data_IF_260244601006
#
_entry.id   IF_260244601006
#
_cell.length_a   1.000
_cell.length_b   1.000
_cell.length_c   1.000
_cell.angle_alpha   90.00
_cell.angle_beta   90.00
_cell.angle_gamma   90.00
#
_symmetry.space_group_name_H-M   'P 1'
#
loop_
_entity.id
_entity.type
_entity.pdbx_description
1 polymer ?
#
# COMPACT_ATOMS: atom_id res chain seq x y z
N UNK A 1 -3.70 -13.59 -25.12
CA UNK A 1 -4.93 -13.36 -25.18
C UNK A 1 -5.25 -11.72 -25.84
N UNK A 2 -5.87 -11.54 -26.61
CA UNK A 2 -5.87 -10.05 -26.62
C UNK A 2 -6.31 -9.16 -25.87
N UNK A 3 -6.02 -8.11 -25.63
CA UNK A 3 -6.10 -7.16 -24.11
C UNK A 3 -7.87 -6.90 -24.35
N UNK A 4 -7.91 -6.30 -25.48
CA UNK A 4 -9.62 -5.81 -25.97
C UNK A 4 -9.90 -7.47 -26.37
N UNK A 5 -11.23 -7.62 -25.96
CA UNK A 5 -12.13 -8.98 -26.23
C UNK A 5 -13.20 -9.00 -27.53
N UNK A 6 -13.28 -7.81 -27.86
CA UNK A 6 -14.38 -7.36 -28.63
C UNK A 6 -13.76 -7.58 -30.19
N UNK A 7 -14.37 -8.05 -30.97
CA UNK A 7 -14.12 -8.55 -32.43
C UNK A 7 -14.86 -7.31 -33.02
N UNK A 8 -14.48 -6.76 -34.08
CA UNK A 8 -14.78 -5.80 -35.14
C UNK A 8 -16.63 -6.55 -35.11
N UNK A 9 -16.66 -7.47 -35.36
CA UNK A 9 -18.23 -8.14 -35.60
C UNK A 9 -18.80 -7.68 -34.03
N UNK A 10 -18.81 -7.85 -32.81
CA UNK A 10 -18.84 -7.64 -31.88
C UNK A 10 -19.08 -6.34 -31.63
N UNK A 11 -18.43 -5.11 -31.93
CA UNK A 11 -18.32 -3.62 -31.91
C UNK A 11 -19.14 -3.54 -32.92
N UNK A 12 -19.94 -3.82 -34.36
CA UNK A 12 -20.87 -3.64 -34.91
C UNK A 12 -21.74 -3.77 -34.61
N UNK A 13 -22.13 -5.42 -34.01
CA UNK A 13 -23.27 -5.53 -33.22
C UNK A 13 -24.04 -4.80 -32.40
N UNK A 14 -22.70 -4.63 -31.31
CA UNK A 14 -22.77 -3.23 -30.16
C UNK A 14 -23.45 -2.36 -30.21
N UNK A 15 -22.94 -1.57 -31.68
CA UNK A 15 -23.54 0.00 -31.89
C UNK A 15 -24.79 -0.37 -32.78
N UNK A 16 -24.85 -1.39 -33.39
CA UNK A 16 -26.44 -1.50 -33.96
C UNK A 16 -27.34 -1.12 -32.72
N UNK A 17 -27.19 -2.63 -32.35
CA UNK A 17 -28.15 -2.62 -30.60
C UNK A 17 -28.80 -0.92 -30.37
N UNK A 18 -27.51 0.47 -30.09
CA UNK A 18 -27.34 1.20 -29.52
C UNK A 18 -28.01 2.00 -30.29
N UNK A 19 -28.16 1.81 -31.72
CA UNK A 19 -28.02 2.97 -33.09
C UNK A 19 -27.17 3.94 -33.25
N UNK A 20 -26.06 3.34 -32.91
CA UNK A 20 -25.06 4.04 -33.28
C UNK A 20 -24.34 3.94 -34.64
N UNK A 21 -23.66 4.88 -34.91
CA UNK A 21 -22.85 4.89 -36.00
C UNK A 21 -21.23 4.52 -36.28
N UNK A 22 -20.39 4.93 -34.82
CA UNK A 22 -19.51 4.50 -34.45
C UNK A 22 -19.05 4.88 -33.14
N UNK A 23 -18.25 4.10 -32.97
CA UNK A 23 -17.30 4.23 -31.00
C UNK A 23 -16.99 5.66 -30.77
N UNK A 24 -16.70 5.97 -31.69
CA UNK A 24 -16.58 8.22 -31.55
C UNK A 24 -17.74 8.55 -31.11
N UNK A 25 -18.97 8.56 -31.62
CA UNK A 25 -20.19 8.97 -31.47
C UNK A 25 -20.38 8.65 -29.69
N UNK A 26 -20.19 7.83 -29.44
CA UNK A 26 -20.14 7.40 -28.03
C UNK A 26 -19.45 8.34 -26.45
N UNK A 27 -18.89 9.78 -27.45
CA UNK A 27 -17.84 10.41 -26.76
C UNK A 27 -18.54 11.84 -26.99
N UNK A 28 -19.65 12.14 -27.65
CA UNK A 28 -20.02 13.76 -27.81
C UNK A 28 -20.53 14.39 -26.94
N UNK A 29 -20.82 13.74 -25.53
CA UNK A 29 -20.79 14.47 -24.14
C UNK A 29 -19.30 15.05 -23.45
N UNK A 30 -18.21 14.69 -24.44
CA UNK A 30 -17.08 15.35 -24.11
C UNK A 30 -16.82 16.72 -25.02
N UNK A 31 -16.80 18.00 -24.57
CA UNK A 31 -16.58 19.02 -25.19
C UNK A 31 -15.31 19.18 -26.60
N UNK A 32 -15.78 19.74 -27.43
CA UNK A 32 -14.26 19.25 -28.61
C UNK A 32 -13.26 20.00 -28.06
N UNK A 33 -13.32 21.08 -27.63
CA UNK A 33 -12.31 22.14 -27.18
C UNK A 33 -11.28 21.08 -25.67
N UNK A 34 -12.26 20.16 -25.52
CA UNK A 34 -11.66 19.46 -24.12
C UNK A 34 -11.21 18.33 -24.07
N UNK A 35 -11.16 17.80 -25.67
CA UNK A 35 -10.44 16.30 -26.61
C UNK A 35 -8.92 16.93 -26.70
N UNK A 36 -8.43 15.54 -26.46
CA UNK A 36 -6.93 16.21 -26.89
C UNK A 36 -6.66 15.75 -28.50
N UNK A 37 -6.39 16.67 -29.05
CA UNK A 37 -6.77 16.27 -30.75
C UNK A 37 -4.93 15.91 -31.08
N UNK A 38 -4.10 15.91 -30.07
CA UNK A 38 -2.49 15.13 -30.36
C UNK A 38 -2.84 13.66 -30.83
N UNK A 39 -1.30 13.21 -30.97
CA UNK A 39 -0.87 12.03 -30.70
C UNK A 39 -0.07 11.85 -29.41
N UNK A 40 -0.60 10.71 -28.98
CA UNK A 40 0.54 10.15 -27.44
C UNK A 40 1.78 10.72 -27.49
N UNK A 41 2.22 10.98 -27.27
CA UNK A 41 4.13 10.82 -27.42
C UNK A 41 4.50 9.81 -26.58
N UNK A 42 4.08 8.36 -27.36
CA UNK A 42 4.29 6.78 -26.78
C UNK A 42 5.35 6.26 -27.45
N UNK A 43 6.58 5.25 -27.52
CA UNK A 43 7.07 4.62 -28.52
C UNK A 43 6.10 3.75 -29.20
N UNK A 44 6.20 3.10 -30.20
CA UNK A 44 5.77 2.31 -30.61
C UNK A 44 5.15 0.57 -29.96
N UNK A 45 3.79 0.15 -30.08
CA UNK A 45 3.64 -0.89 -29.43
C UNK A 45 4.79 -2.16 -29.94
N UNK A 46 4.69 -3.16 -28.75
CA UNK A 46 5.79 -3.99 -28.57
C UNK A 46 4.73 -5.21 -28.86
N UNK A 47 5.60 -6.37 -29.29
CA UNK A 47 4.47 -7.27 -29.36
C UNK A 47 4.89 -8.20 -27.89
N UNK A 48 4.48 -8.76 -27.18
CA UNK A 48 4.47 -9.55 -25.72
C UNK A 48 5.96 -10.20 -25.78
N UNK A 49 6.42 -10.54 -26.92
CA UNK A 49 7.76 -11.30 -26.97
C UNK A 49 8.81 -10.31 -26.83
N UNK A 50 8.70 -9.16 -27.29
CA UNK A 50 9.40 -7.74 -27.67
C UNK A 50 9.87 -7.54 -26.38
N UNK A 51 8.16 -7.00 -25.82
CA UNK A 51 8.12 -6.75 -24.21
C UNK A 51 8.94 -7.54 -22.97
N UNK A 52 8.99 -8.46 -22.98
CA UNK A 52 9.82 -9.44 -21.98
C UNK A 52 10.83 -9.44 -22.34
N UNK A 53 11.31 -9.68 -23.51
CA UNK A 53 13.25 -9.58 -23.65
C UNK A 53 13.21 -8.14 -23.20
N UNK A 54 12.67 -6.74 -23.35
CA UNK A 54 13.13 -5.63 -23.04
C UNK A 54 12.96 -5.31 -21.64
N UNK A 55 12.19 -5.74 -20.90
CA UNK A 55 11.94 -5.53 -19.33
C UNK A 55 13.47 -6.83 -18.34
N UNK A 56 13.42 -7.73 -19.44
CA UNK A 56 14.61 -8.62 -18.35
C UNK A 56 15.89 -7.94 -18.95
N UNK A 57 16.31 -7.25 -20.08
CA UNK A 57 16.97 -6.62 -20.32
C UNK A 57 17.46 -5.45 -19.30
N UNK A 58 16.23 -4.69 -19.04
CA UNK A 58 16.56 -4.17 -18.38
C UNK A 58 16.49 -4.05 -16.52
N UNK A 59 15.92 -5.22 -16.22
CA UNK A 59 15.85 -5.92 -14.83
C UNK A 59 17.37 -5.96 -14.68
N UNK A 60 18.54 -6.84 -15.95
CA UNK A 60 19.66 -7.30 -15.23
C UNK A 60 20.75 -5.87 -15.15
N UNK A 61 20.28 -4.52 -15.36
CA UNK A 61 21.10 -3.80 -15.19
C UNK A 61 20.93 -3.30 -13.39
N UNK A 62 20.61 -4.23 -13.03
CA UNK A 62 19.94 -3.41 -11.53
C UNK A 62 21.01 -5.05 -10.64
N UNK A 63 21.53 -4.29 -9.81
CA UNK A 63 22.49 -5.17 -8.77
C UNK A 63 21.93 -6.06 -8.35
N UNK A 64 22.35 -6.96 -7.87
CA UNK A 64 21.48 -7.79 -6.91
C UNK A 64 22.59 -8.09 -6.49
N UNK A 65 22.62 -7.85 -4.67
CA UNK A 65 23.50 -8.31 -3.85
C UNK A 65 22.99 -8.73 -2.23
N UNK A 66 23.85 -9.28 -1.47
CA UNK A 66 23.02 -9.26 -0.56
C UNK A 66 23.05 -8.17 0.17
N UNK A 67 22.08 -7.89 1.12
CA UNK A 67 21.94 -6.57 1.81
C UNK A 67 21.48 -6.52 3.18
N UNK A 68 21.80 -6.04 4.29
CA UNK A 68 22.09 -6.16 5.18
C UNK A 68 21.83 -4.76 6.29
N UNK A 69 21.26 -4.06 5.07
CA UNK A 69 20.76 -2.59 6.15
C UNK A 69 19.40 -2.40 6.67
N UNK A 70 18.89 -3.45 6.31
CA UNK A 70 17.45 -3.43 7.20
C UNK A 70 16.95 -2.51 7.17
N UNK A 71 16.38 -1.67 7.99
CA UNK A 71 15.19 -0.76 7.93
C UNK A 71 14.30 -0.87 7.76
N UNK A 72 13.40 -1.76 8.05
CA UNK A 72 12.49 -2.59 7.76
C UNK A 72 11.80 -3.12 6.85
N UNK A 73 13.13 -3.55 5.53
CA UNK A 73 13.39 -4.42 4.54
C UNK A 73 13.95 -5.17 4.99
N UNK A 74 13.59 -7.10 5.03
CA UNK A 74 14.58 -7.88 5.49
C UNK A 74 14.96 -9.07 4.76
N UNK A 75 16.21 -9.38 4.08
CA UNK A 75 16.09 -10.07 3.27
C UNK A 75 15.55 -11.79 3.97
N UNK A 76 14.51 -12.59 3.29
CA UNK A 76 14.23 -13.53 3.72
C UNK A 76 13.76 -14.73 2.38
N UNK A 77 14.29 -15.68 3.30
CA UNK A 77 13.30 -16.97 1.97
C UNK A 77 11.98 -16.93 1.59
N UNK A 78 11.56 -16.90 0.30
CA UNK A 78 10.09 -17.25 0.22
C UNK A 78 9.76 -18.18 -0.34
N UNK A 79 9.26 -19.47 0.09
CA UNK A 79 9.11 -20.59 -0.61
C UNK A 79 8.34 -20.97 -2.17
N UNK A 80 8.79 -21.51 -2.65
CA UNK A 80 8.72 -21.48 -4.18
C UNK A 80 6.91 -21.87 -4.35
N UNK A 81 6.17 -22.46 -3.22
CA UNK A 81 4.55 -22.61 -3.39
C UNK A 81 4.07 -21.16 -2.93
N UNK A 82 4.24 -20.32 -2.85
CA UNK A 82 3.83 -18.98 -2.44
C UNK A 82 4.21 -18.14 -3.90
N UNK A 83 5.14 -18.56 -5.09
CA UNK A 83 5.29 -18.13 -6.02
C UNK A 83 3.78 -18.74 -7.05
N UNK A 84 4.07 -20.28 -6.82
CA UNK A 84 2.73 -20.54 -7.56
C UNK A 84 1.11 -20.41 -6.96
N UNK A 85 1.51 -19.93 -5.74
CA UNK A 85 -0.22 -19.36 -5.26
C UNK A 85 -0.64 -17.99 -6.06
N UNK A 86 0.68 -17.33 -5.74
CA UNK A 86 0.22 -15.59 -6.20
C UNK A 86 0.34 -15.39 -7.71
N UNK A 87 0.54 -16.75 -8.31
CA UNK A 87 0.15 -16.13 -10.09
C UNK A 87 -0.80 -16.77 -10.54
N UNK A 88 -1.92 -17.32 -9.34
CA UNK A 88 -3.14 -17.98 -9.57
C UNK A 88 -3.65 -17.03 -10.28
N UNK A 89 -4.93 -17.06 -11.25
CA UNK A 89 -5.80 -15.76 -11.46
C UNK A 89 -6.65 -15.59 -10.35
N UNK A 90 -7.34 -16.80 -9.93
CA UNK A 90 -8.14 -16.63 -8.79
C UNK A 90 -8.01 -15.87 -7.65
N UNK A 91 -6.72 -15.70 -7.57
CA UNK A 91 -6.00 -14.95 -6.63
C UNK A 91 -5.91 -13.56 -6.83
N UNK A 92 -5.14 -13.29 -8.41
CA UNK A 92 -4.32 -11.99 -8.62
C UNK A 92 -5.60 -11.33 -9.36
N UNK A 93 -6.45 -11.71 -9.99
CA UNK A 93 -7.90 -10.78 -10.32
C UNK A 93 -8.78 -10.53 -9.15
N UNK A 94 -9.40 -11.46 -8.70
CA UNK A 94 -10.48 -11.19 -7.28
C UNK A 94 -10.28 -9.80 -6.76
N UNK A 95 -11.44 -9.04 -6.53
CA UNK A 95 -11.66 -7.90 -5.81
C UNK A 95 -12.00 -7.82 -4.72
N UNK A 96 -12.19 -6.79 -3.71
CA UNK A 96 -12.62 -6.83 -2.72
C UNK A 96 -13.44 -7.86 -2.29
N UNK A 97 -13.86 -8.86 -0.81
CA UNK A 97 -14.73 -9.61 -0.87
C UNK A 97 -16.16 -8.95 -0.49
N UNK A 98 -16.92 -8.12 -1.21
CA UNK A 98 -18.05 -7.62 -0.90
C UNK A 98 -19.34 -8.60 -0.85
N UNK A 99 -19.15 -9.94 -1.64
CA UNK A 99 -19.99 -11.24 -1.74
C UNK A 99 -19.76 -12.13 -1.41
N UNK A 100 -19.62 -12.15 0.22
CA UNK A 100 -19.04 -12.86 0.92
C UNK A 100 -18.99 -14.43 0.83
N UNK A 101 -20.35 -14.34 0.19
CA UNK A 101 -20.45 -16.04 -0.09
C UNK A 101 -19.78 -16.95 -1.38
N UNK A 102 -19.41 -15.84 -1.94
CA UNK A 102 -18.91 -16.14 -3.08
C UNK A 102 -16.95 -16.08 -2.89
N UNK A 103 -16.83 -15.23 -1.86
CA UNK A 103 -15.69 -15.12 -1.33
C UNK A 103 -14.92 -16.18 -0.52
N UNK A 104 -15.43 -17.09 -0.06
CA UNK A 104 -14.59 -18.00 1.62
C UNK A 104 -13.85 -17.66 1.21
N UNK A 105 -13.19 -18.44 0.67
CA UNK A 105 -11.70 -18.55 0.41
C UNK A 105 -10.60 -17.65 0.97
N UNK A 106 -11.01 -15.92 0.33
CA UNK A 106 -10.33 -15.49 0.74
C UNK A 106 -10.36 -14.63 1.98
N UNK A 107 -11.55 -14.58 2.40
CA UNK A 107 -12.41 -14.55 3.61
C UNK A 107 -11.30 -15.42 4.70
N UNK A 108 -11.80 -16.53 4.69
CA UNK A 108 -10.64 -17.25 5.37
C UNK A 108 -8.81 -17.15 5.58
N UNK A 109 -8.47 -16.97 4.10
CA UNK A 109 -7.15 -16.03 4.33
C UNK A 109 -7.30 -14.92 5.07
N UNK A 110 -7.52 -14.12 5.17
CA UNK A 110 -7.89 -12.68 5.89
C UNK A 110 -8.05 -13.09 7.20
N UNK A 111 -9.15 -14.27 7.76
CA UNK A 111 -9.54 -14.91 8.97
C UNK A 111 -7.73 -14.98 9.70
N UNK A 112 -7.29 -15.97 8.55
CA UNK A 112 -5.80 -16.54 9.18
C UNK A 112 -4.97 -15.81 9.13
N UNK A 113 -4.80 -14.47 8.64
CA UNK A 113 -3.66 -13.36 8.52
C UNK A 113 -3.92 -12.73 9.99
N UNK A 114 -5.42 -12.22 10.47
CA UNK A 114 -5.62 -11.74 11.66
C UNK A 114 -5.81 -12.53 12.75
N UNK A 115 -5.37 -13.64 12.93
CA UNK A 115 -5.64 -14.66 13.87
C UNK A 115 -3.88 -14.86 14.10
N UNK A 116 -2.64 -14.99 13.35
CA UNK A 116 -1.85 -15.23 13.18
C UNK A 116 -1.36 -13.79 13.64
N UNK A 117 -1.60 -12.26 13.48
CA UNK A 117 -1.06 -11.17 13.61
C UNK A 117 -1.42 -10.84 15.32
N UNK A 118 -2.50 -11.33 15.80
CA UNK A 118 -3.37 -11.33 17.23
C UNK A 118 -2.19 -12.07 17.87
N UNK A 119 -2.16 -13.27 17.50
CA UNK A 119 -1.15 -14.52 18.35
C UNK A 119 0.45 -13.60 18.52
N UNK A 120 1.01 -13.38 17.47
CA UNK A 120 2.28 -12.95 17.68
C UNK A 120 2.36 -11.35 18.37
N UNK A 121 1.30 -10.52 17.94
CA UNK A 121 1.37 -9.28 18.52
C UNK A 121 0.60 -9.24 20.19
N UNK A 122 0.36 -10.53 21.19
CA UNK A 122 -0.70 -10.73 21.76
C UNK A 122 -1.94 -9.77 21.85
N UNK A 123 -2.59 -9.08 21.26
CA UNK A 123 -3.92 -7.82 20.74
C UNK A 123 -4.51 -8.81 20.50
N UNK A 124 -5.84 -8.60 21.19
CA UNK A 124 -7.07 -9.09 21.07
C UNK A 124 -7.68 -8.68 19.59
N UNK A 125 -7.32 -7.91 18.57
CA UNK A 125 -7.88 -7.98 17.21
C UNK A 125 -6.93 -7.09 16.27
N UNK A 126 -6.46 -8.03 15.34
CA UNK A 126 -5.61 -7.45 13.96
C UNK A 126 -6.44 -7.18 13.10
N UNK A 127 -6.40 -5.98 12.12
CA UNK A 127 -7.15 -5.78 10.76
C UNK A 127 -6.66 -6.65 9.51
N UNK A 128 -7.49 -6.70 8.55
CA UNK A 128 -7.08 -7.15 7.02
C UNK A 128 -6.33 -6.43 6.08
N UNK A 129 -4.87 -6.05 7.16
CA UNK A 129 -3.63 -5.49 6.57
C UNK A 129 -3.84 -3.90 6.09
N UNK A 130 -2.95 -2.81 6.41
CA UNK A 130 -2.72 -2.06 5.82
C UNK A 130 -1.71 -1.20 5.36
N UNK A 131 -1.18 -0.10 4.26
CA UNK A 131 -0.66 -0.19 3.08
C UNK A 131 1.22 -0.48 3.44
N UNK A 132 2.05 -0.33 4.48
CA UNK A 132 3.32 -0.55 4.70
C UNK A 132 3.23 -0.38 6.35
N UNK A 133 4.63 -0.14 7.15
CA UNK A 133 4.54 -0.21 8.52
C UNK A 133 4.62 1.40 8.77
N UNK A 134 5.12 2.35 7.41
CA UNK A 134 4.87 4.07 8.01
C UNK A 134 3.25 4.25 8.27
N UNK A 135 2.62 3.87 7.60
CA UNK A 135 1.67 4.20 7.23
C UNK A 135 0.45 3.35 8.51
N UNK A 136 0.88 2.51 8.57
CA UNK A 136 0.40 1.88 10.23
C UNK A 136 0.59 2.63 11.40
N UNK A 137 1.77 2.68 11.50
CA UNK A 137 2.08 3.79 12.40
C UNK A 137 1.96 5.01 12.83
N UNK A 138 2.02 5.65 11.91
CA UNK A 138 0.48 6.95 11.66
C UNK A 138 -0.93 6.95 11.77
N UNK A 139 -1.42 5.68 11.78
CA UNK A 139 -2.95 5.51 11.82
C UNK A 139 -3.12 4.66 13.20
N UNK A 140 -2.08 4.24 14.12
CA UNK A 140 -1.77 3.94 15.29
C UNK A 140 -1.52 5.30 16.02
N UNK A 141 -0.58 6.26 15.97
CA UNK A 141 -0.74 7.13 16.35
C UNK A 141 -2.04 8.14 16.65
N UNK A 142 -2.97 8.31 15.38
CA UNK A 142 -4.15 8.77 15.24
C UNK A 142 -5.10 8.09 16.16
N UNK A 143 -5.13 6.98 15.69
CA UNK A 143 -6.14 6.11 16.80
C UNK A 143 -6.02 6.26 18.38
N UNK A 144 -4.40 6.86 18.92
CA UNK A 144 -4.31 6.83 20.19
C UNK A 144 -4.77 8.38 20.42
N UNK A 145 -4.68 9.31 19.59
CA UNK A 145 -5.12 10.59 20.10
C UNK A 145 -6.61 10.29 20.22
N UNK A 146 -7.13 10.04 19.51
CA UNK A 146 -8.48 9.77 19.16
C UNK A 146 -9.15 8.95 20.09
N UNK A 147 -8.97 7.61 20.91
CA UNK A 147 -9.02 7.05 22.06
C UNK A 147 -9.12 8.04 22.95
N UNK A 148 -7.85 8.92 23.63
CA UNK A 148 -8.09 9.67 24.74
C UNK A 148 -8.77 10.81 24.60
N UNK A 149 -9.93 10.86 24.44
CA UNK A 149 -10.77 12.16 24.45
C UNK A 149 -10.38 13.04 25.43
N UNK A 150 -10.06 12.59 26.94
CA UNK A 150 -9.71 13.39 28.20
C UNK A 150 -8.43 14.30 27.76
N UNK A 151 -7.40 13.93 27.20
CA UNK A 151 -6.15 14.42 27.14
C UNK A 151 -6.62 15.25 25.58
N UNK A 152 -6.14 16.92 25.66
CA UNK A 152 -6.12 17.47 24.50
C UNK A 152 -4.96 18.02 24.35
N UNK A 153 -4.21 17.53 24.44
CA UNK A 153 -2.42 17.45 24.02
C UNK A 153 -2.40 17.46 22.08
N UNK A 154 -1.64 17.42 21.71
CA UNK A 154 -1.30 17.91 20.30
C UNK A 154 -0.09 17.02 20.42
N UNK A 155 0.69 16.31 21.11
CA UNK A 155 1.89 16.12 21.57
C UNK A 155 1.91 14.64 21.00
N UNK A 156 2.96 13.90 20.21
CA UNK A 156 3.10 12.59 20.25
C UNK A 156 4.77 12.76 20.53
N UNK A 157 4.98 12.03 21.17
CA UNK A 157 6.45 11.50 21.56
C UNK A 157 7.01 10.15 20.52
N UNK A 158 8.05 10.01 20.11
CA UNK A 158 8.57 9.38 19.32
C UNK A 158 10.06 9.00 20.09
N UNK A 159 9.66 7.52 19.86
CA UNK A 159 11.73 6.91 20.46
C UNK A 159 12.46 7.65 19.00
N UNK A 160 13.91 7.98 19.62
CA UNK A 160 14.75 7.89 18.90
C UNK A 160 15.76 7.29 17.64
N UNK A 161 15.56 6.07 17.96
CA UNK A 161 15.45 4.83 17.27
C UNK A 161 14.65 4.48 16.33
N UNK A 162 13.69 5.50 15.38
CA UNK A 162 12.31 5.09 15.38
C UNK A 162 13.18 5.08 13.69
N UNK A 163 12.62 4.41 12.83
CA UNK A 163 12.57 4.23 11.25
C UNK A 163 12.81 6.04 10.62
N UNK A 164 13.75 6.71 10.72
CA UNK A 164 13.87 8.06 9.88
C UNK A 164 12.88 8.56 8.82
N UNK A 165 12.18 7.17 7.65
CA UNK A 165 11.27 6.98 6.80
C UNK A 165 10.00 6.90 7.62
N UNK A 166 10.14 6.69 8.26
CA UNK A 166 8.99 6.15 8.62
C UNK A 166 8.30 7.37 9.75
N UNK A 167 9.32 7.88 10.10
CA UNK A 167 9.00 9.35 11.47
C UNK A 167 8.68 10.23 10.02
N UNK A 168 9.13 10.71 8.79
CA UNK A 168 9.28 11.60 7.91
C UNK A 168 7.51 11.13 7.32
N UNK A 169 7.18 9.95 6.99
CA UNK A 169 5.74 9.55 6.71
C UNK A 169 4.89 9.69 7.03
N UNK A 170 4.83 9.44 8.73
CA UNK A 170 4.14 9.92 9.97
C UNK A 170 3.75 11.53 10.06
N UNK A 171 5.17 12.00 10.04
CA UNK A 171 4.85 13.49 9.55
C UNK A 171 3.73 13.99 8.88
N UNK A 172 4.07 13.64 7.81
CA UNK A 172 3.50 13.88 6.46
C UNK A 172 1.80 13.60 6.50
N UNK A 173 1.69 12.50 7.30
CA UNK A 173 -0.11 12.32 7.54
C UNK A 173 -0.66 13.39 8.40
N UNK A 174 0.37 13.10 9.91
CA UNK A 174 -0.76 13.84 11.03
C UNK A 174 -0.34 15.69 11.10
N UNK A 175 0.61 16.15 10.38
CA UNK A 175 0.71 17.27 10.26
C UNK A 175 -0.99 18.19 10.13
N UNK A 176 -1.28 17.33 8.67
CA UNK A 176 -2.68 18.92 8.34
C UNK A 176 -3.46 18.48 9.80
N UNK A 177 -3.39 17.75 11.07
CA UNK A 177 -4.55 17.72 12.15
C UNK A 177 -4.34 18.67 13.24
N UNK A 178 -2.76 18.98 13.08
CA UNK A 178 -2.29 20.13 14.50
C UNK A 178 -1.31 18.76 15.34
N UNK A 179 -0.83 17.49 14.62
CA UNK A 179 -0.38 16.89 15.77
C UNK A 179 1.28 17.23 15.48
N UNK A 180 2.29 17.10 16.54
CA UNK A 180 3.68 17.81 16.70
C UNK A 180 4.17 15.95 17.05
N UNK A 181 4.95 15.59 16.05
CA UNK A 181 6.06 14.51 16.56
C UNK A 181 7.54 15.27 17.23
N UNK A 182 7.50 14.49 18.05
CA UNK A 182 8.73 15.31 18.70
C UNK A 182 9.67 13.71 19.28
N UNK A 183 10.53 13.71 18.62
CA UNK A 183 11.62 12.90 19.17
C UNK A 183 12.23 13.02 20.47
N UNK A 184 12.62 11.34 21.13
CA UNK A 184 13.30 11.71 22.33
C UNK A 184 14.59 11.42 22.21
N UNK A 185 15.79 11.72 22.76
CA UNK A 185 17.05 11.23 22.32
C UNK A 185 16.97 9.49 22.87
N UNK A 186 17.86 8.77 21.71
CA UNK A 186 18.25 7.33 22.19
C UNK A 186 19.54 7.50 22.27
N UNK A 187 20.29 6.82 23.34
CA UNK A 187 21.32 6.65 23.49
C UNK A 187 22.07 5.39 22.93
N UNK A 188 22.72 5.51 21.75
CA UNK A 188 23.94 4.76 21.51
C UNK A 188 24.50 3.94 22.20
N UNK A 189 24.90 4.49 23.24
CA UNK A 189 26.39 3.58 24.54
C UNK A 189 25.21 2.37 24.77
N UNK A 190 24.02 3.06 25.79
CA UNK A 190 23.28 2.56 26.93
C UNK A 190 22.14 2.15 25.86
N UNK A 191 21.43 2.28 24.80
CA UNK A 191 20.62 1.43 24.07
C UNK A 191 19.31 1.40 24.54
N UNK A 192 19.48 2.95 25.41
CA UNK A 192 18.09 3.39 26.69
C UNK A 192 17.72 4.67 25.88
N UNK A 193 16.41 4.88 26.34
CA UNK A 193 15.63 6.45 25.82
C UNK A 193 15.17 6.59 27.42
N UNK A 194 15.99 8.08 27.57
CA UNK A 194 15.51 9.04 28.52
C UNK A 194 14.78 9.00 28.29
N UNK A 195 13.47 9.35 29.01
CA UNK A 195 12.22 9.35 28.72
C UNK A 195 11.85 10.76 29.96
N UNK A 196 12.11 12.00 29.60
CA UNK A 196 11.35 12.93 30.74
C UNK A 196 9.88 12.83 30.98
N UNK A 197 10.08 12.67 32.32
CA UNK A 197 8.50 12.02 33.08
C UNK A 197 6.95 13.24 32.83
N UNK A 198 8.25 14.22 32.70
CA UNK A 198 7.50 16.06 32.43
C UNK A 198 6.67 15.77 30.78
N UNK A 199 7.40 14.91 30.36
CA UNK A 199 7.09 15.21 28.06
C UNK A 199 6.15 14.09 28.37
N UNK A 200 5.76 12.79 29.18
CA UNK A 200 5.29 11.76 29.36
C UNK A 200 3.84 11.92 30.02
N UNK A 201 3.69 12.79 30.92
CA UNK A 201 2.59 13.33 31.23
C UNK A 201 1.32 14.42 30.33
N UNK A 202 2.12 15.12 29.44
CA UNK A 202 1.61 15.94 28.73
C UNK A 202 1.30 15.25 27.51
N UNK A 203 1.92 14.09 26.78
CA UNK A 203 1.85 13.52 25.64
C UNK A 203 0.07 12.68 25.69
N UNK A 204 0.04 13.08 24.44
CA UNK A 204 -1.36 12.08 24.11
C UNK A 204 -0.89 10.74 23.61
N UNK A 205 0.31 10.45 22.79
CA UNK A 205 0.51 9.19 22.77
C UNK A 205 2.16 8.77 22.97
N UNK A 206 3.05 7.69 22.76
CA UNK A 206 4.11 7.16 22.90
C UNK A 206 4.38 6.11 21.57
N UNK A 207 5.22 6.50 20.36
CA UNK A 207 5.57 5.36 19.84
C UNK A 207 7.04 4.77 20.10
N UNK A 208 7.44 3.46 19.63
CA UNK A 208 8.58 2.99 20.59
C UNK A 208 8.65 1.96 19.27
N UNK A 209 10.17 1.58 18.95
CA UNK A 209 10.72 0.45 17.68
C UNK A 209 11.05 -0.32 18.73
N UNK A 210 10.40 -1.60 18.56
CA UNK A 210 10.64 -2.86 18.78
C UNK A 210 10.84 -4.05 17.99
N UNK A 211 12.66 -3.94 17.98
CA UNK A 211 13.51 -3.87 18.70
C UNK A 211 13.47 -2.49 18.49
#
# INVERSE_FOLDING_TARGET
MPFIPHTQSDIDAMLQAIGETSTAALFDEIPDDMRFKGELNLPDSLSEMALMRLMQQRARRDEVALNFVGAGAYEHHIPAAVWDLTSRGEFMTAYTPYQAEASQGTLQLIYEFQTMISRLTGMEVANASVYDGASALAEAMLMAVRANKKNKSRLILVAGNLNPRYLKACQAIVKNQGLELRSVPFSSETGCIEWPVSDLEDAAALAIAYP
#
